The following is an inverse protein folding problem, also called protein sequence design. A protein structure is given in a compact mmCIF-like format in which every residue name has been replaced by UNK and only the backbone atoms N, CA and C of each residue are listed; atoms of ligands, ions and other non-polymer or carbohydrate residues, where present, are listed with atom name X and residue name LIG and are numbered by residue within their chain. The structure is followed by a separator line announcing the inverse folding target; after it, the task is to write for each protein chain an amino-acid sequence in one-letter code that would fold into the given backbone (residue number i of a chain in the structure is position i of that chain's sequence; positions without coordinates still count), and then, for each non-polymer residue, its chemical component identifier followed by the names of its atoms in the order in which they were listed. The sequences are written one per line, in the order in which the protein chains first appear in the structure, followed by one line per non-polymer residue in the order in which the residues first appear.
data_IF_460869303131
#
_entry.id   IF_460869303131
#
_cell.length_a   1.000
_cell.length_b   1.000
_cell.length_c   1.000
_cell.angle_alpha   90.00
_cell.angle_beta   90.00
_cell.angle_gamma   90.00
#
_symmetry.space_group_name_H-M   'P 1'
#
loop_
_entity.id
_entity.type
_entity.pdbx_description
1 polymer ?
#
# COMPACT_ATOMS: atom_id res chain seq x y z
N UNK A 1 -23.75 -25.98 -62.40
CA UNK A 1 -24.82 -26.00 -61.45
C UNK A 1 -24.45 -26.06 -59.87
N UNK A 2 -24.73 -25.05 -59.03
CA UNK A 2 -23.89 -24.53 -57.77
C UNK A 2 -23.49 -25.63 -56.62
N UNK A 3 -22.87 -25.25 -56.20
CA UNK A 3 -22.04 -25.76 -55.06
C UNK A 3 -22.78 -25.96 -53.93
N UNK A 4 -22.38 -26.94 -53.02
CA UNK A 4 -22.66 -26.65 -51.18
C UNK A 4 -21.68 -26.95 -50.46
N UNK A 5 -21.52 -25.66 -49.71
CA UNK A 5 -20.94 -25.77 -48.85
C UNK A 5 -21.14 -26.22 -47.73
N UNK A 6 -20.70 -27.13 -46.87
CA UNK A 6 -20.91 -27.36 -45.48
C UNK A 6 -19.72 -26.38 -44.49
N UNK A 7 -20.56 -25.61 -43.98
CA UNK A 7 -19.90 -24.52 -42.95
C UNK A 7 -20.07 -25.08 -41.67
N UNK A 8 -19.11 -26.22 -40.79
CA UNK A 8 -18.87 -26.59 -39.82
C UNK A 8 -18.38 -25.59 -38.83
N UNK A 9 -19.45 -25.31 -37.82
CA UNK A 9 -19.67 -24.26 -37.07
C UNK A 9 -18.38 -25.17 -35.55
N UNK A 10 -17.30 -24.80 -36.14
CA UNK A 10 -16.36 -24.82 -34.25
C UNK A 10 -17.01 -24.26 -33.04
N UNK A 11 -17.38 -24.79 -32.04
CA UNK A 11 -17.88 -24.12 -30.78
C UNK A 11 -16.73 -24.08 -30.24
N UNK A 12 -15.83 -22.89 -30.16
CA UNK A 12 -14.58 -22.73 -29.37
C UNK A 12 -14.89 -22.70 -27.78
N UNK A 13 -14.67 -23.88 -26.98
CA UNK A 13 -14.91 -23.30 -25.76
C UNK A 13 -14.03 -23.03 -24.96
N UNK A 14 -14.04 -21.55 -24.63
CA UNK A 14 -13.83 -20.71 -23.70
C UNK A 14 -13.59 -21.54 -22.35
N UNK A 15 -12.22 -22.02 -22.01
CA UNK A 15 -11.57 -22.43 -20.50
C UNK A 15 -11.58 -20.90 -19.77
N UNK A 16 -12.12 -20.63 -19.12
CA UNK A 16 -12.52 -19.66 -18.06
C UNK A 16 -11.32 -20.14 -17.08
N UNK A 17 -10.09 -20.31 -17.05
CA UNK A 17 -9.22 -20.25 -15.63
C UNK A 17 -9.76 -19.68 -14.43
N UNK A 18 -10.51 -20.11 -14.07
CA UNK A 18 -10.24 -19.55 -12.34
C UNK A 18 -9.33 -18.79 -11.96
N UNK A 19 -9.62 -17.53 -11.48
CA UNK A 19 -8.34 -16.57 -10.58
C UNK A 19 -8.18 -16.83 -9.60
N UNK A 20 -7.15 -17.56 -9.26
CA UNK A 20 -6.97 -18.04 -7.52
C UNK A 20 -6.14 -16.38 -7.28
N UNK A 21 -7.35 -16.01 -6.13
CA UNK A 21 -6.95 -14.92 -5.19
C UNK A 21 -5.38 -15.67 -4.69
N UNK A 22 -4.83 -14.76 -4.82
CA UNK A 22 -3.64 -15.23 -4.31
C UNK A 22 -3.38 -14.82 -2.85
N UNK A 23 -3.18 -16.03 -1.91
CA UNK A 23 -3.25 -15.33 -0.38
C UNK A 23 -2.05 -14.63 -0.05
N UNK A 24 -2.71 -13.24 0.52
CA UNK A 24 -1.82 -12.35 1.35
C UNK A 24 -0.64 -12.65 2.16
N UNK A 25 -0.32 -13.73 2.28
CA UNK A 25 1.03 -14.09 3.13
C UNK A 25 2.34 -13.78 2.58
N UNK A 26 2.62 -13.21 1.19
CA UNK A 26 3.98 -13.12 0.99
C UNK A 26 3.86 -11.74 0.54
N UNK A 27 5.20 -11.41 0.45
CA UNK A 27 5.47 -10.04 -0.20
C UNK A 27 5.43 -9.67 -1.62
N UNK A 28 4.07 -8.77 -1.36
CA UNK A 28 3.69 -7.95 -2.25
C UNK A 28 5.04 -6.83 -3.57
N UNK A 29 5.15 -7.40 -4.58
CA UNK A 29 5.55 -6.65 -5.58
C UNK A 29 4.78 -5.46 -6.17
N UNK A 30 5.23 -4.16 -6.19
CA UNK A 30 5.26 -2.87 -6.18
C UNK A 30 6.13 -2.31 -6.87
N UNK A 31 5.14 -0.90 -7.80
CA UNK A 31 6.18 -0.91 -9.03
C UNK A 31 5.53 0.82 -8.80
N UNK A 32 6.88 2.02 -8.64
CA UNK A 32 6.18 3.62 -9.02
C UNK A 32 6.26 3.49 -10.77
N UNK A 33 4.90 4.38 -10.54
CA UNK A 33 5.05 5.39 -12.32
C UNK A 33 4.24 6.27 -11.75
N UNK A 34 4.65 7.33 -12.09
CA UNK A 34 4.46 9.14 -12.25
C UNK A 34 4.52 9.31 -10.97
N UNK A 35 5.19 8.91 -9.76
CA UNK A 35 4.88 9.61 -8.47
C UNK A 35 4.15 8.55 -7.64
N UNK A 36 3.60 7.51 -7.78
CA UNK A 36 2.28 6.88 -7.56
C UNK A 36 2.51 5.49 -7.70
N UNK A 37 2.23 4.54 -6.35
CA UNK A 37 1.88 3.11 -6.76
C UNK A 37 0.58 2.85 -7.23
N UNK A 38 -0.11 3.29 -8.25
CA UNK A 38 -1.30 3.08 -8.93
C UNK A 38 -2.41 1.40 -8.59
N UNK A 39 -1.97 0.73 -8.17
CA UNK A 39 -2.23 -0.54 -8.01
C UNK A 39 -2.47 -0.71 -6.01
N UNK A 40 -3.70 -1.19 -5.41
CA UNK A 40 -3.50 -1.58 -4.28
C UNK A 40 -2.28 -2.87 -4.21
N UNK A 41 -1.52 -3.01 -3.06
CA UNK A 41 -0.78 -4.29 -2.75
C UNK A 41 -1.94 -5.38 -2.82
N UNK A 42 -1.22 -6.39 -3.63
CA UNK A 42 -2.16 -7.31 -3.60
C UNK A 42 -3.42 -7.47 -4.12
N UNK A 43 -3.96 -6.49 -4.24
CA UNK A 43 -5.31 -6.12 -5.05
C UNK A 43 -6.45 -6.01 -3.64
N UNK A 44 -5.44 -5.77 -2.32
CA UNK A 44 -6.09 -5.77 -1.27
C UNK A 44 -7.08 -4.53 -1.24
N UNK A 45 -8.23 -4.69 0.21
CA UNK A 45 -8.88 -3.20 0.16
C UNK A 45 -8.57 -2.50 1.91
N UNK A 46 -8.51 -0.88 1.75
CA UNK A 46 -7.83 -0.76 2.80
C UNK A 46 -9.44 -0.74 4.15
N UNK A 47 -9.28 -0.81 5.35
CA UNK A 47 -10.06 -0.58 6.40
C UNK A 47 -9.45 0.95 7.02
N UNK A 48 -10.01 2.01 6.95
CA UNK A 48 -9.42 2.98 7.94
C UNK A 48 -9.93 3.05 9.11
N UNK A 49 -10.43 2.36 9.90
CA UNK A 49 -10.21 2.01 11.11
C UNK A 49 -9.29 1.38 11.57
N UNK A 50 -8.77 0.41 11.11
CA UNK A 50 -7.73 -0.25 11.61
C UNK A 50 -6.20 0.44 10.70
N UNK A 51 -6.22 1.24 10.02
CA UNK A 51 -5.43 2.14 9.30
C UNK A 51 -5.13 3.67 10.55
N UNK A 52 -6.07 3.88 11.00
CA UNK A 52 -6.06 4.92 12.23
C UNK A 52 -5.23 3.88 13.39
N UNK A 53 -5.69 2.93 13.77
CA UNK A 53 -4.98 1.74 14.42
C UNK A 53 -3.18 1.89 14.80
N UNK A 54 -3.02 1.24 13.36
CA UNK A 54 -1.84 1.03 12.62
C UNK A 54 -0.99 2.62 12.69
N UNK A 55 -1.34 3.95 12.34
CA UNK A 55 -1.22 4.91 12.43
C UNK A 55 -0.48 5.45 14.08
N UNK A 56 -1.48 4.83 14.41
CA UNK A 56 -1.05 5.13 16.21
C UNK A 56 -0.15 4.04 16.98
N UNK A 57 0.22 3.06 16.42
CA UNK A 57 0.54 1.93 17.82
C UNK A 57 1.91 2.06 17.16
N UNK A 58 3.00 2.49 18.35
CA UNK A 58 4.43 2.76 18.40
C UNK A 58 4.75 1.69 18.02
N UNK A 59 4.73 0.10 17.53
CA UNK A 59 5.34 -0.78 17.31
C UNK A 59 5.00 -0.96 15.81
N UNK A 60 4.20 -0.23 15.40
CA UNK A 60 3.99 -0.24 13.87
C UNK A 60 3.89 0.87 13.35
N UNK A 61 2.85 1.85 12.74
CA UNK A 61 3.20 3.00 11.86
C UNK A 61 3.87 4.03 12.65
N UNK A 62 3.52 4.05 13.52
CA UNK A 62 4.10 4.91 15.06
C UNK A 62 3.92 6.78 14.39
N UNK A 63 3.13 6.86 13.61
CA UNK A 63 3.23 8.36 12.64
C UNK A 63 3.16 9.38 13.81
N UNK A 64 2.52 9.32 14.91
CA UNK A 64 2.12 10.47 15.71
C UNK A 64 4.02 10.69 16.39
N UNK A 65 4.65 9.78 15.92
CA UNK A 65 6.55 10.58 16.46
C UNK A 65 6.50 11.88 15.68
N UNK A 66 6.57 11.84 14.47
CA UNK A 66 6.68 12.56 13.68
C UNK A 66 5.64 13.63 13.24
N UNK A 67 4.51 13.37 13.08
CA UNK A 67 3.14 14.10 12.24
C UNK A 67 2.26 14.36 13.82
N UNK A 68 1.35 15.54 13.17
CA UNK A 68 0.11 15.75 13.66
C UNK A 68 -0.76 15.22 13.26
N UNK A 69 -1.77 14.36 13.82
CA UNK A 69 -2.77 13.68 13.32
C UNK A 69 -4.36 14.42 13.90
N UNK A 70 -5.23 14.31 13.54
CA UNK A 70 -6.59 14.27 14.27
C UNK A 70 -7.44 13.50 14.95
N UNK A 71 -6.42 13.57 16.30
CA UNK A 71 -6.63 12.29 16.96
C UNK A 71 -6.65 12.98 18.57
N UNK A 72 -7.53 13.69 18.91
CA UNK A 72 -7.71 14.57 20.04
C UNK A 72 -7.38 13.77 21.34
N UNK A 73 -7.44 12.50 21.49
CA UNK A 73 -7.25 11.33 22.84
C UNK A 73 -6.07 10.55 22.22
N UNK A 74 -4.92 11.25 21.88
CA UNK A 74 -3.34 10.81 21.42
C UNK A 74 -2.74 12.28 22.13
N UNK A 75 -2.07 11.91 22.77
CA UNK A 75 -0.72 13.09 23.32
C UNK A 75 0.33 13.15 22.30
N UNK A 76 0.83 14.22 23.10
CA UNK A 76 2.43 14.11 22.41
C UNK A 76 2.59 14.03 20.73
N UNK A 77 2.08 14.59 19.95
CA UNK A 77 1.91 14.54 18.64
C UNK A 77 3.36 15.14 18.12
N UNK A 78 4.27 14.23 17.41
CA UNK A 78 6.00 15.06 16.60
C UNK A 78 5.60 16.26 15.79
N UNK A 79 6.30 16.78 15.17
CA UNK A 79 6.58 17.96 15.04
C UNK A 79 7.63 18.03 13.52
N UNK A 80 8.29 17.06 13.39
CA UNK A 80 9.37 16.60 12.57
C UNK A 80 9.15 17.05 11.21
N UNK A 81 7.60 16.23 10.84
CA UNK A 81 7.02 16.12 9.64
C UNK A 81 5.51 17.48 9.63
N UNK A 82 5.25 17.43 8.36
CA UNK A 82 4.02 18.20 8.33
C UNK A 82 2.84 17.62 8.78
N UNK A 83 2.05 18.21 9.08
CA UNK A 83 0.57 17.73 9.74
C UNK A 83 -0.27 16.95 8.52
N UNK A 84 -0.88 15.61 8.70
CA UNK A 84 -1.62 14.94 8.15
C UNK A 84 -3.00 15.37 7.68
N UNK A 85 -3.82 16.25 8.39
CA UNK A 85 -4.77 16.96 8.05
C UNK A 85 -5.18 17.45 6.49
N UNK A 86 -5.50 17.06 6.12
CA UNK A 86 -6.10 17.02 4.26
C UNK A 86 -5.20 17.30 3.50
N UNK A 87 -4.43 15.45 4.04
CA UNK A 87 -3.30 15.18 3.00
C UNK A 87 -4.64 14.49 2.16
N UNK A 88 -5.66 13.42 2.59
CA UNK A 88 -6.24 13.06 1.37
C UNK A 88 -7.14 14.10 0.27
N UNK A 89 -7.00 15.44 0.79
CA UNK A 89 -7.26 16.13 -0.34
C UNK A 89 -6.01 16.83 -1.03
N UNK A 90 -4.86 16.34 -0.88
CA UNK A 90 -3.76 16.75 -1.61
C UNK A 90 -3.54 15.68 -2.45
N UNK A 91 -3.43 14.18 -2.14
CA UNK A 91 -3.15 13.12 -2.42
C UNK A 91 -4.31 12.08 -2.84
N UNK A 92 -4.11 11.44 -4.23
CA UNK A 92 -4.73 10.33 -4.27
C UNK A 92 -3.99 9.36 -3.46
N UNK A 93 -4.99 7.74 -3.74
CA UNK A 93 -4.68 6.90 -3.22
C UNK A 93 -3.15 6.70 -3.51
N UNK A 94 -2.85 6.18 -4.56
CA UNK A 94 -1.40 5.16 -5.36
C UNK A 94 -0.23 6.70 -4.65
N UNK A 95 -0.60 7.84 -5.06
CA UNK A 95 0.47 9.18 -3.98
C UNK A 95 0.72 9.10 -3.23
N UNK A 96 -0.50 9.17 -2.25
CA UNK A 96 -0.45 8.03 -0.55
C UNK A 96 0.99 6.81 -0.03
N UNK A 97 0.56 5.90 -1.23
CA UNK A 97 0.62 4.49 -1.44
C UNK A 97 2.34 4.52 -1.47
N UNK A 98 2.70 5.12 -2.22
CA UNK A 98 4.11 5.14 -2.58
C UNK A 98 4.95 5.79 -1.54
N UNK A 99 4.60 6.79 -0.51
CA UNK A 99 4.95 7.76 0.33
C UNK A 99 5.10 6.28 1.80
N UNK A 100 4.18 5.76 2.03
CA UNK A 100 3.93 4.91 3.04
C UNK A 100 5.14 3.69 2.74
N UNK A 101 5.07 3.21 1.33
CA UNK A 101 5.47 2.31 0.86
C UNK A 101 6.82 2.35 0.97
N UNK A 102 8.05 3.59 0.19
CA UNK A 102 8.79 3.76 0.19
C UNK A 102 9.62 5.07 -0.15
N UNK A 103 8.41 6.14 0.69
CA UNK A 103 9.20 7.58 0.27
C UNK A 103 10.18 8.01 -0.15
N UNK A 104 11.45 7.25 -0.29
CA UNK A 104 13.14 7.00 -0.84
C UNK A 104 12.45 7.38 -2.59
N UNK A 105 11.51 6.81 -2.76
CA UNK A 105 11.39 6.71 -4.58
C UNK A 105 11.23 8.10 -4.80
N UNK A 106 10.34 8.91 -3.65
CA UNK A 106 10.43 10.33 -4.75
C UNK A 106 11.29 11.48 -3.19
N UNK A 107 11.93 11.36 -2.60
CA UNK A 107 12.41 11.70 -1.71
C UNK A 107 13.79 11.18 -0.85
N UNK A 108 15.27 10.84 -1.87
CA UNK A 108 15.79 10.14 -1.27
C UNK A 108 16.85 10.69 0.20
N UNK A 109 16.26 11.94 0.48
CA UNK A 109 16.76 12.43 1.70
C UNK A 109 15.19 12.59 2.78
N UNK A 110 14.58 11.43 2.75
CA UNK A 110 13.57 11.81 3.64
C UNK A 110 14.10 11.19 4.70
N UNK A 111 13.72 11.94 5.96
CA UNK A 111 13.74 10.75 7.30
C UNK A 111 12.48 9.99 7.90
N UNK A 112 11.17 9.94 6.70
CA UNK A 112 10.15 8.89 7.24
C UNK A 112 10.62 8.15 6.90
N UNK A 113 10.50 6.70 7.82
CA UNK A 113 10.83 5.41 7.22
C UNK A 113 10.20 4.89 6.17
N UNK A 114 10.60 3.62 5.32
CA UNK A 114 10.00 2.93 4.47
C UNK A 114 9.54 2.07 5.23
N UNK A 115 8.36 1.90 5.52
CA UNK A 115 7.28 0.65 6.17
C UNK A 115 7.23 -0.19 5.06
N UNK A 116 7.09 -0.69 3.52
CA UNK A 116 7.10 -1.75 3.06
C UNK A 116 8.14 -1.70 1.87
N UNK A 117 9.05 -1.55 2.19
CA UNK A 117 10.45 -1.67 1.53
C UNK A 117 10.75 -2.96 1.55
N UNK A 118 11.24 -3.38 0.05
CA UNK A 118 11.71 -4.82 0.25
C UNK A 118 12.85 -5.39 1.78
N UNK A 119 12.74 -6.03 2.18
CA UNK A 119 13.55 -6.46 3.15
C UNK A 119 15.29 -6.59 2.82
N UNK A 120 15.55 -7.01 1.93
CA UNK A 120 16.80 -7.35 1.37
C UNK A 120 17.71 -5.54 1.01
N UNK A 121 16.79 -4.84 0.96
CA UNK A 121 17.23 -2.98 0.95
C UNK A 121 17.57 -2.72 1.92
N UNK A 122 17.63 -3.19 3.50
CA UNK A 122 18.66 -2.86 4.70
C UNK A 122 19.01 -3.41 4.93
N UNK A 123 20.39 -2.36 5.42
CA UNK A 123 21.60 -2.94 6.15
C UNK A 123 21.43 -2.85 7.63
N UNK A 124 21.84 -4.45 8.27
CA UNK A 124 22.84 -4.84 9.52
C UNK A 124 20.88 -4.81 10.60
N UNK A 125 19.85 -5.86 9.78
CA UNK A 125 18.79 -5.52 10.44
C UNK A 125 19.14 -6.77 11.58
N UNK A 126 17.91 -6.25 12.82
CA UNK A 126 18.28 -6.58 13.82
C UNK A 126 17.44 -8.51 13.82
N UNK A 127 18.03 -9.45 13.78
CA UNK A 127 17.62 -10.78 13.54
C UNK A 127 16.69 -11.15 13.43
N UNK A 128 15.29 -10.30 15.05
CA UNK A 128 13.84 -10.46 14.74
C UNK A 128 13.19 -9.95 13.52
N UNK A 129 13.68 -9.34 13.12
CA UNK A 129 12.96 -8.60 11.81
C UNK A 129 13.68 -9.09 10.48
N UNK A 130 14.62 -9.64 10.63
CA UNK A 130 14.70 -10.06 9.01
C UNK A 130 14.02 -10.90 7.87
N UNK A 131 13.93 -10.29 7.18
CA UNK A 131 12.94 -10.85 5.55
C UNK A 131 11.63 -10.42 6.38
N UNK A 132 10.98 -9.27 6.96
CA UNK A 132 10.23 -8.50 7.17
C UNK A 132 10.26 -6.92 7.36
N UNK A 133 9.16 -6.72 6.53
CA UNK A 133 9.02 -5.68 6.80
C UNK A 133 8.03 -4.73 7.42
N UNK A 134 8.32 -3.66 7.81
CA UNK A 134 7.41 -2.95 9.04
C UNK A 134 6.43 -2.85 9.13
N UNK A 135 5.37 -2.51 7.89
CA UNK A 135 3.86 -2.97 8.00
C UNK A 135 3.57 -4.21 6.59
N UNK A 136 2.72 -5.01 7.01
CA UNK A 136 2.48 -6.29 6.23
C UNK A 136 1.53 -5.13 5.39
N UNK A 137 0.75 -5.45 3.75
CA UNK A 137 0.51 -5.22 2.69
C UNK A 137 -1.39 -4.85 3.28
N UNK A 138 -1.65 -5.61 4.30
CA UNK A 138 -2.97 -5.15 4.64
C UNK A 138 -2.51 -4.24 5.35
N UNK A 139 -1.87 -3.86 6.59
CA UNK A 139 -1.98 -2.67 7.39
C UNK A 139 -1.71 -1.06 6.39
N UNK A 140 -0.66 -1.27 5.71
CA UNK A 140 -0.34 -0.30 4.68
C UNK A 140 -2.20 0.36 4.08
N UNK A 141 -2.33 -0.87 2.98
CA UNK A 141 -3.91 -0.48 2.52
C UNK A 141 -4.67 0.42 3.37
N UNK A 142 -4.81 -0.43 4.73
CA UNK A 142 -5.45 0.15 5.66
C UNK A 142 -5.03 1.53 6.05
N UNK A 143 -3.95 2.06 6.02
CA UNK A 143 -3.16 3.40 6.57
C UNK A 143 -3.73 4.24 5.33
N UNK A 144 -3.61 3.66 3.84
CA UNK A 144 -3.81 4.66 2.93
C UNK A 144 -5.55 5.07 3.36
N UNK A 145 -6.00 4.18 2.94
CA UNK A 145 -7.42 4.24 3.67
C UNK A 145 -8.08 4.96 4.69
N UNK A 146 -7.15 5.21 5.75
CA UNK A 146 -7.82 6.13 7.05
C UNK A 146 -6.83 7.36 6.26
N UNK A 147 -5.59 7.76 5.77
CA UNK A 147 -5.15 8.86 5.35
C UNK A 147 -6.04 9.57 4.30
N UNK A 148 -6.99 8.86 3.45
CA UNK A 148 -7.66 9.65 2.14
C UNK A 148 -8.84 9.91 3.39
N UNK A 149 -9.29 9.78 4.39
CA UNK A 149 -10.45 10.52 5.03
C UNK A 149 -9.97 12.23 5.68
N UNK A 150 -8.29 12.15 5.89
CA UNK A 150 -8.00 13.24 6.04
C UNK A 150 -8.37 14.64 5.32
N UNK A 151 -9.62 15.28 5.16
CA UNK A 151 -9.69 16.16 3.75
C UNK A 151 -9.53 17.68 5.00
#
# INVERSE_FOLDING_TARGET
MNPRVLVGATLAIALALPATALSGDGYQQWSVENFAIPKPLGGLAGNAENGRKVAIDRGRGNCLACHRLPIPEEDFHGEIAPPLMGVGSRYDAGQLRVRVVDIKQINPASLMPSFYKHPDKFSRVDKKFAGKTVLTAQEVEDVIAYLLTLK
#
